data_IF_390489155430
#
_entry.id   IF_390489155430
#
_cell.length_a   1.000
_cell.length_b   1.000
_cell.length_c   1.000
_cell.angle_alpha   90.00
_cell.angle_beta   90.00
_cell.angle_gamma   90.00
#
_symmetry.space_group_name_H-M   'P 1'
#
loop_
_entity.id
_entity.type
_entity.pdbx_description
1 polymer ?
#
# COMPACT_ATOMS: atom_id res chain seq x y z
N UNK A 1 -7.44 17.76 -4.57
CA UNK A 1 -6.27 17.35 -3.83
C UNK A 1 -5.57 18.55 -2.98
N UNK A 2 -5.16 18.61 -1.87
CA UNK A 2 -4.28 19.62 -1.43
C UNK A 2 -2.92 19.19 -1.35
N UNK A 3 -2.27 19.84 -2.01
CA UNK A 3 -0.29 19.09 -2.02
C UNK A 3 -0.10 18.97 -0.68
N UNK A 4 0.53 18.12 -0.29
CA UNK A 4 1.01 17.89 1.57
C UNK A 4 2.71 19.02 1.14
N UNK A 5 2.41 19.95 2.19
CA UNK A 5 3.70 20.68 3.21
C UNK A 5 4.81 19.80 3.61
N UNK A 6 3.87 18.85 4.16
CA UNK A 6 5.27 18.04 5.11
C UNK A 6 5.14 18.44 6.46
N UNK A 7 3.97 19.57 7.08
CA UNK A 7 4.62 20.21 8.48
C UNK A 7 3.85 19.56 9.60
N UNK A 8 4.22 19.90 10.43
CA UNK A 8 3.47 19.25 11.81
C UNK A 8 1.87 19.51 11.91
N UNK A 9 0.83 18.35 12.39
CA UNK A 9 -0.46 18.65 11.99
C UNK A 9 -1.03 17.99 10.99
N UNK A 10 -0.06 17.67 10.03
CA UNK A 10 -0.72 17.24 8.24
C UNK A 10 -1.23 15.88 8.76
N UNK A 11 -2.01 15.33 7.98
CA UNK A 11 -2.66 13.57 8.21
C UNK A 11 -1.83 12.80 7.37
N UNK A 12 -1.80 11.60 7.70
CA UNK A 12 -1.40 10.25 6.96
C UNK A 12 -1.83 9.51 6.90
N UNK A 13 -2.02 8.92 6.06
CA UNK A 13 -2.80 7.38 6.13
C UNK A 13 -1.89 6.33 6.01
N UNK A 14 -2.47 5.24 6.90
CA UNK A 14 -1.73 3.90 6.89
C UNK A 14 -2.95 2.95 7.40
N UNK A 15 -2.69 1.54 6.47
CA UNK A 15 -3.88 0.54 7.01
C UNK A 15 -5.57 1.08 7.50
N UNK A 16 -5.77 2.27 6.57
CA UNK A 16 -7.28 2.72 6.85
C UNK A 16 -7.05 3.30 7.99
N UNK A 17 -6.16 3.52 8.71
CA UNK A 17 -6.03 4.76 9.99
C UNK A 17 -5.23 5.93 9.42
N UNK A 18 -5.72 7.53 9.90
CA UNK A 18 -5.30 8.57 9.98
C UNK A 18 -4.00 8.83 11.00
N UNK A 19 -3.34 9.48 10.82
CA UNK A 19 -2.08 9.83 11.54
C UNK A 19 -1.79 11.41 11.36
N UNK A 20 -1.66 12.15 12.63
CA UNK A 20 -0.80 13.05 12.18
C UNK A 20 0.25 13.01 12.46
N UNK A 21 1.41 13.84 11.42
CA UNK A 21 2.61 13.93 11.33
C UNK A 21 3.18 15.36 12.21
N UNK A 22 4.15 14.72 12.95
CA UNK A 22 4.93 14.91 14.38
C UNK A 22 6.55 15.08 13.93
N UNK A 23 7.04 16.67 13.36
CA UNK A 23 8.43 17.14 13.22
C UNK A 23 9.22 17.45 14.52
N UNK A 24 10.06 16.56 14.71
CA UNK A 24 10.28 16.90 15.82
C UNK A 24 12.11 17.09 15.65
N UNK A 25 12.84 17.33 15.97
CA UNK A 25 14.61 17.99 15.70
C UNK A 25 15.21 16.81 16.74
N UNK A 26 16.44 16.38 16.56
CA UNK A 26 16.90 15.18 16.70
C UNK A 26 18.38 15.14 15.65
N UNK A 27 19.44 14.22 16.37
CA UNK A 27 20.56 14.12 15.89
C UNK A 27 20.53 13.03 15.06
N UNK A 28 19.60 12.03 15.07
CA UNK A 28 19.34 10.76 13.92
C UNK A 28 17.91 11.15 13.19
N UNK A 29 18.10 10.53 11.65
CA UNK A 29 17.06 10.54 10.85
C UNK A 29 16.20 9.55 11.70
N UNK A 30 14.95 9.74 11.92
CA UNK A 30 14.25 8.56 12.04
C UNK A 30 13.01 8.99 11.85
N UNK A 31 12.41 7.78 11.43
CA UNK A 31 10.75 7.57 11.34
C UNK A 31 9.71 6.54 11.48
N UNK A 32 8.83 6.81 12.48
CA UNK A 32 7.59 5.63 13.39
C UNK A 32 6.47 5.97 12.94
N UNK A 33 5.84 5.01 13.48
CA UNK A 33 4.53 5.33 14.21
C UNK A 33 4.85 5.08 15.68
N UNK A 34 4.24 6.22 16.42
CA UNK A 34 4.44 5.86 17.86
C UNK A 34 3.13 7.28 18.42
N UNK A 35 2.60 6.64 19.30
CA UNK A 35 1.35 7.84 20.47
C UNK A 35 0.29 8.12 19.55
N UNK A 36 -0.24 7.13 18.53
CA UNK A 36 -0.54 7.72 17.12
C UNK A 36 -0.13 9.04 16.43
N UNK A 37 0.69 8.91 16.15
CA UNK A 37 1.11 9.72 15.23
C UNK A 37 2.25 9.20 14.26
N UNK A 38 3.05 9.79 13.04
CA UNK A 38 3.41 9.57 12.22
C UNK A 38 4.99 10.89 12.57
N UNK A 39 5.65 10.54 13.57
CA UNK A 39 6.55 10.93 14.23
C UNK A 39 8.06 11.11 13.52
N UNK A 40 8.34 12.31 12.71
CA UNK A 40 9.29 12.63 11.99
C UNK A 40 10.91 13.26 12.48
N UNK A 41 12.20 12.41 13.19
CA UNK A 41 12.52 13.48 13.50
C UNK A 41 13.88 13.57 12.27
N UNK A 42 14.44 15.31 12.26
CA UNK A 42 15.28 15.57 11.31
C UNK A 42 16.63 16.66 12.14
N UNK A 43 17.32 16.74 11.54
CA UNK A 43 18.27 17.99 12.36
C UNK A 43 17.62 19.26 11.90
N UNK A 44 16.65 19.43 10.84
CA UNK A 44 16.00 21.03 10.66
C UNK A 44 14.52 20.70 10.11
N UNK A 45 14.00 20.85 10.89
CA UNK A 45 12.73 21.07 10.62
C UNK A 45 11.79 21.96 9.13
N UNK A 46 12.76 22.83 8.69
CA UNK A 46 12.39 23.86 7.69
C UNK A 46 13.08 23.19 6.18
N UNK A 47 13.67 21.83 6.10
CA UNK A 47 13.83 20.77 5.29
C UNK A 47 13.12 19.95 4.82
N UNK A 48 11.81 20.31 3.90
CA UNK A 48 10.27 20.20 4.14
C UNK A 48 11.03 18.67 2.64
N UNK A 49 12.06 19.28 1.94
CA UNK A 49 12.50 18.06 0.72
C UNK A 49 12.84 16.74 1.67
N UNK A 50 13.62 16.90 3.23
CA UNK A 50 14.74 15.76 3.51
C UNK A 50 13.40 15.10 4.24
N UNK A 51 12.48 15.60 5.28
CA UNK A 51 10.83 15.39 5.36
C UNK A 51 9.87 14.77 4.76
N UNK A 52 9.86 14.77 3.12
CA UNK A 52 9.34 14.36 2.43
C UNK A 52 9.99 13.16 1.60
N UNK A 53 11.02 12.69 1.95
CA UNK A 53 12.31 11.72 1.34
C UNK A 53 12.05 10.81 2.72
N UNK A 54 12.26 11.10 3.77
CA UNK A 54 11.67 10.17 5.14
C UNK A 54 10.38 9.36 5.44
N UNK A 55 9.33 10.40 5.04
CA UNK A 55 8.37 10.31 4.79
C UNK A 55 8.55 8.60 3.85
N UNK A 56 8.37 8.85 2.76
CA UNK A 56 8.47 7.94 1.24
C UNK A 56 8.86 7.13 1.04
N UNK A 57 10.42 7.12 2.17
CA UNK A 57 11.45 5.89 2.47
C UNK A 57 10.54 4.67 3.37
N UNK A 58 9.50 5.70 4.42
CA UNK A 58 9.36 4.64 5.57
C UNK A 58 7.75 4.04 5.01
N UNK A 59 7.15 4.84 4.02
CA UNK A 59 6.08 4.20 3.65
C UNK A 59 6.53 3.24 2.23
N UNK A 60 7.42 3.07 1.31
CA UNK A 60 8.05 2.17 0.91
C UNK A 60 8.48 0.86 1.58
N UNK A 61 9.40 1.01 2.72
CA UNK A 61 9.57 -0.09 3.57
C UNK A 61 8.49 -0.99 4.21
N UNK A 62 7.24 0.23 4.75
CA UNK A 62 6.24 -0.40 5.78
C UNK A 62 5.70 -1.42 4.21
N UNK A 63 5.37 -0.91 3.24
CA UNK A 63 4.55 -1.49 2.12
C UNK A 63 5.14 -2.87 1.79
N UNK A 64 6.81 -2.84 1.22
CA UNK A 64 7.54 -4.29 1.22
C UNK A 64 7.39 -5.57 2.49
N UNK A 65 7.18 -5.02 3.42
CA UNK A 65 7.29 -6.15 4.46
C UNK A 65 5.97 -6.69 4.74
N UNK A 66 4.59 -5.43 4.65
CA UNK A 66 2.98 -5.92 4.58
C UNK A 66 2.79 -6.70 3.38
N UNK A 67 3.44 -6.25 2.00
CA UNK A 67 2.83 -6.88 0.69
C UNK A 67 3.53 -8.11 0.83
N UNK A 68 4.68 -8.19 0.87
CA UNK A 68 4.92 -9.39 0.93
C UNK A 68 4.94 -10.38 2.22
N UNK A 69 4.47 -10.26 3.37
CA UNK A 69 3.81 -11.01 4.17
C UNK A 69 2.82 -11.41 3.69
N UNK A 70 1.59 -10.34 3.36
CA UNK A 70 0.18 -11.25 2.84
C UNK A 70 0.21 -11.71 1.60
N UNK A 71 0.86 -11.27 0.63
CA UNK A 71 1.34 -12.23 -0.73
C UNK A 71 1.35 -13.45 -0.31
N UNK A 72 2.53 -13.90 0.77
CA UNK A 72 2.77 -15.28 1.29
C UNK A 72 1.77 -15.82 2.12
N UNK A 73 0.92 -15.62 2.75
CA UNK A 73 -0.49 -15.80 3.47
C UNK A 73 -1.13 -16.48 2.75
N UNK A 74 -1.83 -15.27 1.48
CA UNK A 74 -2.71 -15.64 0.82
C UNK A 74 -1.95 -16.43 -0.33
N UNK A 75 -1.20 -16.76 -0.87
CA UNK A 75 -0.49 -17.72 -1.47
C UNK A 75 -0.80 -18.95 -1.48
N UNK A 76 -0.99 -19.51 -0.08
CA UNK A 76 -0.95 -20.80 0.88
C UNK A 76 -2.22 -21.23 0.59
N UNK A 77 -3.17 -19.53 0.85
CA UNK A 77 -4.23 -20.04 1.60
C UNK A 77 -5.01 -20.21 -0.76
N UNK A 78 -4.62 -20.27 -1.43
CA UNK A 78 -4.85 -20.01 -2.89
C UNK A 78 -4.15 -21.66 -3.66
N UNK A 79 -3.08 -21.84 -2.62
CA UNK A 79 -2.04 -23.13 -3.55
C UNK A 79 -1.60 -22.54 -4.60
N UNK A 80 -1.36 -21.58 -4.57
CA UNK A 80 -0.74 -20.36 -5.63
C UNK A 80 1.30 -20.98 -5.41
N UNK A 81 2.29 -20.60 -6.19
CA UNK A 81 3.21 -20.15 -6.30
C UNK A 81 3.55 -18.97 -7.13
N UNK A 82 4.15 -18.08 -6.68
CA UNK A 82 4.73 -16.37 -6.94
C UNK A 82 6.32 -16.69 -7.07
N UNK A 83 6.92 -15.80 -8.34
CA UNK A 83 8.24 -16.14 -8.13
C UNK A 83 8.78 -14.90 -7.34
N UNK A 84 8.18 -13.63 -7.41
CA UNK A 84 8.70 -12.27 -6.56
C UNK A 84 7.72 -11.23 -6.26
N UNK A 85 7.81 -10.76 -4.66
CA UNK A 85 6.83 -9.67 -4.95
C UNK A 85 7.28 -8.55 -4.78
N UNK A 86 7.32 -7.29 -5.88
CA UNK A 86 7.99 -6.20 -5.64
C UNK A 86 7.00 -4.97 -5.86
N UNK A 87 7.69 -3.93 -4.62
CA UNK A 87 6.56 -2.12 -4.53
C UNK A 87 7.14 -1.64 -5.40
N UNK A 88 6.77 -0.56 -6.11
CA UNK A 88 6.80 0.28 -7.23
C UNK A 88 5.75 1.22 -6.71
N UNK A 89 5.82 2.41 -7.97
CA UNK A 89 5.58 3.57 -7.64
C UNK A 89 4.41 3.32 -9.53
N UNK A 90 3.18 3.18 -9.21
CA UNK A 90 2.47 2.89 -10.39
C UNK A 90 1.39 4.46 -10.05
N UNK A 91 1.48 5.11 -11.15
CA UNK A 91 0.52 6.33 -11.43
C UNK A 91 -1.03 5.82 -11.81
N UNK A 92 -1.48 4.70 -12.53
CA UNK A 92 -2.85 3.97 -12.98
C UNK A 92 -3.23 2.76 -12.21
N UNK A 93 -2.21 1.74 -11.40
CA UNK A 93 -2.89 0.65 -11.01
C UNK A 93 -2.19 0.18 -9.99
N UNK A 94 -2.85 -0.81 -8.94
CA UNK A 94 -2.83 -1.11 -7.65
C UNK A 94 -1.55 -1.84 -6.99
N UNK A 95 -1.70 -3.16 -8.71
CA UNK A 95 -1.20 -4.40 -9.04
C UNK A 95 -0.62 -4.52 -10.11
N UNK A 96 0.09 -5.52 -10.19
CA UNK A 96 0.35 -6.37 -11.65
C UNK A 96 0.95 -7.41 -11.23
N UNK A 97 0.48 -8.83 -11.87
CA UNK A 97 0.80 -10.20 -12.09
C UNK A 97 1.55 -10.37 -14.14
N UNK A 98 2.97 -10.64 -13.87
CA UNK A 98 3.31 -11.36 -14.84
C UNK A 98 3.16 -12.93 -15.24
N UNK A 99 2.58 -13.15 -16.14
CA UNK A 99 3.13 -14.67 -16.62
C UNK A 99 3.71 -15.66 -16.36
N UNK A 100 5.44 -14.62 -15.66
CA UNK A 100 6.36 -15.56 -15.02
C UNK A 100 6.19 -15.53 -13.09
N UNK A 101 4.73 -15.04 -12.78
CA UNK A 101 4.63 -15.10 -11.67
C UNK A 101 5.62 -13.44 -11.15
N UNK A 102 5.75 -12.91 -11.39
CA UNK A 102 6.19 -11.87 -10.92
C UNK A 102 5.21 -10.87 -10.40
N UNK A 103 4.61 -10.11 -8.84
CA UNK A 103 3.87 -9.67 -9.03
C UNK A 103 4.24 -7.77 -8.60
N UNK A 104 3.74 -7.33 -8.93
CA UNK A 104 4.22 -5.65 -8.30
C UNK A 104 3.22 -5.06 -7.80
N UNK A 105 3.76 -4.18 -6.33
CA UNK A 105 2.23 -3.29 -6.04
C UNK A 105 2.49 -1.75 -5.70
N UNK A 106 1.77 -1.28 -6.20
CA UNK A 106 1.58 0.26 -6.05
C UNK A 106 1.81 0.11 -4.53
N UNK A 107 2.88 0.83 -4.00
CA UNK A 107 3.13 1.16 -2.34
C UNK A 107 2.03 2.02 -1.72
N UNK A 108 1.29 2.79 -2.84
CA UNK A 108 0.36 3.69 -1.83
C UNK A 108 -0.62 3.19 -1.43
N UNK A 109 -0.87 1.45 -2.16
CA UNK A 109 -2.00 1.01 -1.19
C UNK A 109 -1.91 0.57 -0.34
N UNK A 110 -1.05 0.85 0.50
CA UNK A 110 -0.75 0.74 2.36
C UNK A 110 -1.25 1.70 2.80
N UNK A 111 -1.81 2.68 2.31
CA UNK A 111 -2.47 3.55 3.03
C UNK A 111 -4.31 3.09 3.17
N UNK A 112 -4.48 2.39 2.25
CA UNK A 112 -6.03 1.71 2.26
C UNK A 112 -6.23 0.63 3.17
N UNK A 113 -7.41 0.20 3.68
CA UNK A 113 -7.66 -0.16 4.66
C UNK A 113 -7.40 -1.47 4.54
N UNK A 114 -7.15 -2.59 5.45
CA UNK A 114 -6.67 -3.84 5.13
C UNK A 114 -7.20 -4.62 4.09
N UNK A 115 -8.37 -4.44 4.35
CA UNK A 115 -9.46 -5.71 3.67
C UNK A 115 -9.58 -5.24 2.32
N UNK A 116 -8.85 -3.93 1.56
CA UNK A 116 -8.81 -3.64 0.39
C UNK A 116 -7.08 -3.58 0.22
N UNK A 117 -6.20 -3.47 0.74
CA UNK A 117 -5.15 -4.04 0.62
C UNK A 117 -5.56 -5.82 0.00
N UNK A 118 -5.95 -6.41 1.00
CA UNK A 118 -6.29 -7.92 0.47
C UNK A 118 -6.70 -8.32 -0.84
N UNK A 119 -8.41 -7.52 -1.09
CA UNK A 119 -8.50 -7.81 -2.59
C UNK A 119 -7.76 -7.09 -3.84
N UNK A 120 -6.61 -6.67 -3.46
CA UNK A 120 -5.44 -6.52 -4.23
C UNK A 120 -4.33 -7.49 -4.43
N UNK A 121 -4.35 -7.74 -3.53
CA UNK A 121 -3.37 -9.29 -3.24
C UNK A 121 -3.81 -10.00 -3.74
N UNK A 122 -5.07 -10.56 -3.60
CA UNK A 122 -5.58 -11.59 -3.82
C UNK A 122 -6.08 -11.63 -5.30
N UNK A 123 -6.88 -10.16 -6.13
CA UNK A 123 -6.80 -9.81 -7.57
C UNK A 123 -5.40 -10.67 -7.99
N UNK A 124 -4.06 -10.03 -8.14
CA UNK A 124 -2.75 -9.83 -8.59
C UNK A 124 -2.76 -11.80 -8.52
N UNK A 125 -2.93 -12.76 -6.90
CA UNK A 125 -2.41 -13.51 -7.23
C UNK A 125 -3.65 -14.69 -8.07
N UNK A 126 -4.62 -14.52 -8.08
CA UNK A 126 -5.74 -14.67 -9.22
C UNK A 126 -5.05 -15.13 -10.44
N UNK A 127 -4.51 -14.22 -11.17
CA UNK A 127 -3.63 -14.32 -11.85
C UNK A 127 -2.41 -15.04 -12.11
N UNK A 128 -2.48 -16.00 -11.30
CA UNK A 128 -1.24 -17.16 -11.61
C UNK A 128 -1.96 -18.48 -11.56
N UNK A 129 -3.67 -18.18 -11.65
CA UNK A 129 -4.53 -19.51 -12.09
C UNK A 129 -5.18 -19.05 -13.47
N UNK A 130 -5.94 -17.85 -13.63
CA UNK A 130 -6.35 -17.36 -14.33
C UNK A 130 -5.64 -15.75 -15.38
N UNK A 131 -5.38 -15.98 -16.06
CA UNK A 131 -3.93 -14.78 -16.88
C UNK A 131 -5.78 -13.56 -17.25
N UNK A 132 -6.13 -13.62 -17.77
CA UNK A 132 -7.50 -12.93 -18.01
C UNK A 132 -8.47 -12.92 -17.37
N UNK A 133 -9.27 -11.35 -17.06
CA UNK A 133 -10.32 -10.50 -16.29
C UNK A 133 -11.57 -11.61 -17.16
N UNK A 134 -10.93 -13.14 -17.27
CA UNK A 134 -12.38 -13.71 -17.50
C UNK A 134 -13.73 -13.99 -16.43
N UNK A 135 -15.51 -14.88 -17.20
CA UNK A 135 -15.93 -15.01 -15.82
C UNK A 135 -15.26 -15.74 -14.95
N UNK A 136 -14.33 -17.12 -15.38
CA UNK A 136 -13.73 -17.80 -13.89
C UNK A 136 -12.63 -17.00 -13.21
N UNK A 137 -11.93 -15.69 -14.18
CA UNK A 137 -11.28 -14.91 -13.09
C UNK A 137 -12.45 -14.51 -11.73
N UNK A 138 -12.89 -13.81 -11.97
CA UNK A 138 -14.23 -13.46 -11.20
C UNK A 138 -15.05 -14.19 -10.54
N UNK A 139 -15.32 -15.04 -10.70
CA UNK A 139 -15.75 -16.19 -9.54
C UNK A 139 -14.58 -16.77 -8.79
N UNK A 140 -13.59 -16.87 -9.52
CA UNK A 140 -12.57 -17.95 -8.53
C UNK A 140 -12.27 -16.50 -7.45
N UNK A 141 -11.81 -15.34 -7.89
CA UNK A 141 -11.82 -14.37 -6.64
C UNK A 141 -12.90 -13.91 -5.80
N UNK A 142 -14.06 -14.30 -6.26
CA UNK A 142 -15.31 -14.31 -5.66
C UNK A 142 -15.11 -14.84 -4.63
N UNK A 143 -14.58 -16.32 -4.74
CA UNK A 143 -14.58 -17.36 -3.93
C UNK A 143 -13.38 -16.75 -2.62
N UNK A 144 -12.46 -16.37 -2.42
CA UNK A 144 -11.93 -15.64 -1.80
C UNK A 144 -12.35 -14.30 -1.22
N UNK A 145 -12.86 -13.33 -1.91
CA UNK A 145 -13.36 -12.12 -1.45
C UNK A 145 -14.87 -12.07 -2.04
N UNK A 146 -15.35 -12.27 -0.89
CA UNK A 146 -17.14 -11.76 -1.16
C UNK A 146 -17.58 -10.87 -1.98
N UNK A 147 -17.02 -9.14 -1.12
CA UNK A 147 -17.59 -8.18 -1.60
C UNK A 147 -16.20 -7.25 -2.53
N UNK A 148 -16.50 -8.20 -3.62
CA UNK A 148 -15.59 -7.53 -4.82
C UNK A 148 -15.99 -6.19 -4.94
N UNK A 149 -17.84 -5.72 -5.03
CA UNK A 149 -18.07 -4.67 -6.25
C UNK A 149 -17.66 -3.28 -4.53
N UNK A 150 -17.92 -3.88 -3.34
CA UNK A 150 -17.59 -2.81 -2.48
C UNK A 150 -15.77 -2.42 -2.34
N UNK A 151 -15.13 -3.55 -2.77
CA UNK A 151 -13.44 -2.93 -3.28
C UNK A 151 -13.19 -2.76 -4.31
N UNK A 152 -13.94 -2.68 -5.36
CA UNK A 152 -13.86 -1.82 -6.40
C UNK A 152 -14.47 -0.56 -6.15
N UNK A 153 -15.23 -0.28 -5.86
CA UNK A 153 -16.45 1.20 -5.74
C UNK A 153 -15.08 1.67 -4.94
N UNK A 154 -14.45 1.33 -4.11
CA UNK A 154 -13.81 1.90 -2.46
C UNK A 154 -12.47 2.14 -3.32
N UNK A 155 -12.10 1.33 -4.32
CA UNK A 155 -10.51 1.99 -4.66
C UNK A 155 -10.97 2.83 -5.91
N UNK A 156 -12.22 3.01 -6.73
CA UNK A 156 -12.85 4.21 -7.60
C UNK A 156 -12.68 5.49 -6.62
N UNK A 157 -13.32 5.63 -5.72
CA UNK A 157 -13.86 6.55 -4.59
C UNK A 157 -12.56 7.41 -3.81
N UNK A 158 -11.96 6.69 -3.49
CA UNK A 158 -10.44 6.97 -2.84
C UNK A 158 -9.21 6.97 -3.30
N UNK A 159 -8.90 6.54 -4.62
CA UNK A 159 -7.80 6.73 -4.95
C UNK A 159 -7.28 7.67 -5.27
N UNK A 160 -7.80 8.61 -5.27
CA UNK A 160 -7.55 10.43 -4.94
C UNK A 160 -6.64 10.32 -3.35
N UNK A 161 -7.14 10.25 -2.47
CA UNK A 161 -6.50 10.29 -1.34
C UNK A 161 -5.38 9.79 -0.84
N UNK A 162 -5.48 8.70 -1.49
CA UNK A 162 -3.89 7.94 -1.31
C UNK A 162 -2.79 8.20 -2.36
N UNK A 163 -2.48 9.92 -1.59
CA UNK A 163 -0.94 10.52 -2.44
C UNK A 163 -0.53 10.88 -1.19
N UNK A 164 0.87 10.84 -1.23
CA UNK A 164 1.53 12.03 -0.05
C UNK A 164 2.91 13.28 -0.86
#
# INVERSE_FOLDING_TARGET
>A
FRKKEYVSGEDFGYLGRHYRLKVLIGKKYITELKDDYLKVTVKDKSNMQKIKRLIQKWYLEKSELYLNKMTLDLSKELNVDFRSVKVRNYNSRWGSCSSTGKIFYNWRIIMAPAKIINYVVLHELVHLKEHNHSKRFWKLLKSYYSDLDYAKQWLVYNSHTLKI
#
